data_IF_372674937181
#
_entry.id   IF_372674937181
#
_cell.length_a   1.000
_cell.length_b   1.000
_cell.length_c   1.000
_cell.angle_alpha   90.00
_cell.angle_beta   90.00
_cell.angle_gamma   90.00
#
_symmetry.space_group_name_H-M   'P 1'
#
loop_
_entity.id
_entity.type
_entity.pdbx_description
1 polymer ?
#
# COMPACT_ATOMS: atom_id res chain seq x y z
N UNK A 1 12.92 -12.49 -0.37
CA UNK A 1 12.35 -11.45 0.49
C UNK A 1 12.06 -9.85 -0.50
N UNK A 2 10.75 -9.81 -0.65
CA UNK A 2 10.05 -8.72 -1.41
C UNK A 2 10.22 -7.30 -0.23
N UNK A 3 10.97 -6.12 -1.48
CA UNK A 3 11.04 -4.88 -0.86
C UNK A 3 10.31 -4.14 -0.67
N UNK A 4 9.27 -4.29 -1.70
CA UNK A 4 7.82 -4.41 -1.81
C UNK A 4 6.84 -4.36 -2.33
N UNK A 5 5.46 -4.24 -1.77
CA UNK A 5 4.39 -4.87 -2.78
C UNK A 5 3.70 -3.42 -3.31
N UNK A 6 3.43 -3.58 -4.64
CA UNK A 6 2.30 -2.54 -5.01
C UNK A 6 0.97 -2.72 -5.50
N UNK A 7 -0.03 -2.44 -4.94
CA UNK A 7 -1.65 -2.24 -5.32
C UNK A 7 -2.43 -1.61 -5.91
N UNK A 8 -2.72 -1.59 -7.43
CA UNK A 8 -3.71 -0.31 -7.98
C UNK A 8 -4.95 -0.43 -7.76
N UNK A 9 -5.69 0.56 -7.55
CA UNK A 9 -7.28 0.38 -7.17
C UNK A 9 -7.82 1.76 -8.23
N UNK A 10 -8.73 1.78 -8.96
CA UNK A 10 -9.58 2.41 -9.62
C UNK A 10 -10.34 3.29 -8.61
N UNK A 11 -10.54 3.17 -7.28
CA UNK A 11 -11.58 3.90 -6.31
C UNK A 11 -10.61 3.97 -5.54
N UNK A 12 -10.80 5.59 -4.94
CA UNK A 12 -10.46 5.81 -3.90
C UNK A 12 -10.55 5.16 -2.24
N UNK A 13 -9.73 4.44 -1.68
CA UNK A 13 -10.28 3.78 -0.61
C UNK A 13 -10.45 4.57 0.57
N UNK A 14 -11.92 4.75 0.68
CA UNK A 14 -12.56 5.53 1.70
C UNK A 14 -12.23 5.80 2.92
N UNK A 15 -11.24 4.92 3.56
CA UNK A 15 -10.49 4.13 4.89
C UNK A 15 -9.94 3.62 4.80
N UNK A 16 -9.06 3.78 6.44
CA UNK A 16 -7.72 2.52 6.25
C UNK A 16 -7.97 1.39 6.55
N UNK A 17 -9.39 1.03 6.74
CA UNK A 17 -10.12 -0.01 7.07
C UNK A 17 -10.53 -1.04 5.71
N UNK A 18 -10.60 -0.26 4.19
CA UNK A 18 -10.67 -0.49 3.21
C UNK A 18 -9.17 -0.61 2.63
N UNK A 19 -8.37 0.10 3.03
CA UNK A 19 -7.06 -0.32 2.16
C UNK A 19 -6.49 -1.87 3.26
N UNK A 20 -6.68 -2.02 3.97
CA UNK A 20 -6.02 -2.92 4.92
C UNK A 20 -7.07 -4.25 4.03
N UNK A 21 -8.45 -4.05 3.73
CA UNK A 21 -9.39 -5.06 3.54
C UNK A 21 -8.87 -5.33 1.69
N UNK A 22 -8.29 -4.77 0.50
CA UNK A 22 -7.63 -4.92 -0.07
C UNK A 22 -6.13 -5.95 -0.25
N UNK A 23 -5.01 -4.95 0.82
CA UNK A 23 -3.89 -5.84 0.99
C UNK A 23 -4.22 -7.21 1.86
N UNK A 24 -5.44 -7.18 2.44
CA UNK A 24 -5.75 -8.94 3.08
C UNK A 24 -5.95 -9.27 1.71
N UNK A 25 -6.97 -9.21 0.44
CA UNK A 25 -7.23 -9.84 -0.39
C UNK A 25 -6.23 -10.35 -1.11
N UNK A 26 -5.29 -8.88 -1.62
CA UNK A 26 -4.19 -9.32 -2.38
C UNK A 26 -3.31 -10.33 -1.83
N UNK A 27 -3.11 -10.22 -0.34
CA UNK A 27 -2.33 -11.19 0.24
C UNK A 27 -3.09 -12.98 0.11
N UNK A 28 -4.14 -12.91 0.38
CA UNK A 28 -5.15 -14.34 0.04
C UNK A 28 -4.92 -15.02 -0.86
N UNK A 29 -4.89 -13.77 -2.24
CA UNK A 29 -4.74 -14.59 -3.93
C UNK A 29 -3.12 -15.13 -3.66
N UNK A 30 -2.42 -14.17 -2.99
CA UNK A 30 -0.79 -14.87 -3.27
C UNK A 30 -0.14 -15.91 -2.69
N UNK A 31 -1.27 -16.38 -1.67
CA UNK A 31 -1.03 -17.43 -0.40
C UNK A 31 0.00 -16.54 0.67
N UNK A 32 0.01 -15.25 1.00
CA UNK A 32 0.60 -14.07 1.53
C UNK A 32 0.14 -14.38 3.22
N UNK A 33 0.78 -14.52 4.17
CA UNK A 33 0.75 -14.85 5.49
C UNK A 33 0.64 -12.97 5.79
N UNK A 34 -0.40 -12.72 5.86
CA UNK A 34 -0.60 -11.57 6.47
C UNK A 34 -1.00 -10.90 8.11
N UNK A 35 -1.10 -9.95 8.67
CA UNK A 35 -1.04 -9.67 9.77
C UNK A 35 -1.46 -7.99 9.84
N UNK A 36 -2.53 -7.57 10.51
CA UNK A 36 -2.82 -6.30 10.73
C UNK A 36 -2.17 -5.27 11.92
N UNK A 37 -1.82 -4.37 12.44
CA UNK A 37 -1.21 -3.90 13.86
C UNK A 37 -2.40 -2.99 14.30
N UNK A 38 -3.71 -3.10 15.29
CA UNK A 38 -4.18 -2.47 15.39
C UNK A 38 -3.95 -0.83 15.97
N UNK A 39 -3.33 -0.88 16.75
CA UNK A 39 -2.39 -0.20 17.97
C UNK A 39 -2.30 1.35 17.13
N UNK A 40 -0.98 0.89 15.88
CA UNK A 40 -0.77 2.04 15.25
C UNK A 40 -1.26 2.71 13.82
N UNK A 41 -2.25 3.64 14.10
CA UNK A 41 -2.07 4.48 13.26
C UNK A 41 -2.70 3.82 11.33
N UNK A 42 -3.03 2.21 11.46
CA UNK A 42 -2.94 1.71 10.33
C UNK A 42 -1.69 1.64 9.18
N UNK A 43 -0.55 2.09 9.59
CA UNK A 43 0.67 2.92 8.72
C UNK A 43 1.24 2.04 8.23
N UNK A 44 1.21 0.45 9.43
CA UNK A 44 2.20 -0.85 9.43
C UNK A 44 1.70 -2.33 9.37
N UNK A 45 1.59 -3.21 8.89
CA UNK A 45 1.13 -4.29 8.73
C UNK A 45 2.39 -5.43 8.06
N UNK A 46 2.43 -6.77 8.86
CA UNK A 46 3.27 -7.79 8.18
C UNK A 46 2.73 -8.66 7.48
N UNK A 47 3.56 -8.66 6.24
CA UNK A 47 3.54 -10.39 5.24
C UNK A 47 4.87 -10.58 5.41
N UNK A 48 4.47 -12.42 5.17
CA UNK A 48 5.33 -13.20 5.48
C UNK A 48 6.72 -13.18 6.88
N UNK A 49 5.95 -12.39 7.78
CA UNK A 49 7.10 -12.51 8.89
C UNK A 49 7.30 -10.83 9.11
N UNK A 50 7.76 -10.07 8.21
CA UNK A 50 8.22 -8.73 7.53
C UNK A 50 7.12 -7.63 7.76
N UNK A 51 7.92 -6.83 8.27
CA UNK A 51 6.84 -5.59 8.41
C UNK A 51 7.47 -4.37 7.30
N UNK A 52 5.78 -4.17 7.33
CA UNK A 52 5.74 -2.53 5.83
C UNK A 52 5.25 -1.62 6.20
N UNK A 53 5.45 -0.66 5.84
CA UNK A 53 4.75 0.66 5.92
C UNK A 53 3.55 0.91 4.97
N UNK A 54 2.64 1.53 5.22
CA UNK A 54 1.45 1.47 3.91
C UNK A 54 1.70 3.28 3.35
N UNK A 55 1.85 3.17 2.14
CA UNK A 55 1.42 4.53 1.54
C UNK A 55 0.36 4.36 0.72
N UNK A 56 -0.10 5.44 0.53
CA UNK A 56 -1.46 5.55 -0.42
C UNK A 56 -1.21 6.68 -1.44
N UNK A 57 -0.56 6.82 -2.81
CA UNK A 57 -0.36 7.53 -3.14
C UNK A 57 -1.90 7.60 -4.83
N UNK A 58 -1.84 8.88 -4.90
CA UNK A 58 -2.83 9.53 -6.27
C UNK A 58 -2.27 9.43 -7.41
N UNK A 59 -2.64 8.86 -8.23
CA UNK A 59 -1.92 8.78 -9.39
C UNK A 59 -2.77 9.02 -10.62
N UNK A 60 -2.14 10.92 -10.55
CA UNK A 60 -2.95 11.00 -11.74
C UNK A 60 -2.18 11.50 -13.12
N UNK A 61 -2.75 10.71 -14.19
CA UNK A 61 -2.46 10.92 -15.22
C UNK A 61 -3.15 12.31 -16.15
N UNK A 62 -2.69 13.08 -16.59
CA UNK A 62 -3.19 14.22 -17.37
C UNK A 62 -4.50 13.22 -18.89
N UNK A 63 -4.73 12.71 -19.22
CA UNK A 63 -5.59 12.09 -19.89
C UNK A 63 -6.40 10.45 -19.58
N UNK A 64 -5.74 10.17 -18.10
CA UNK A 64 -6.41 9.16 -17.93
C UNK A 64 -7.16 9.31 -16.82
N UNK A 65 -8.29 8.28 -15.96
CA UNK A 65 -8.90 8.43 -15.25
C UNK A 65 -8.23 7.60 -13.66
N UNK A 66 -8.24 8.72 -12.53
CA UNK A 66 -7.51 9.10 -11.11
C UNK A 66 -7.47 7.50 -10.72
N UNK A 67 -6.01 7.08 -10.58
CA UNK A 67 -6.01 5.89 -9.65
C UNK A 67 -5.50 5.81 -8.64
N UNK A 68 -5.44 5.33 -7.78
CA UNK A 68 -5.01 5.07 -6.10
C UNK A 68 -3.81 4.11 -6.36
N UNK A 69 -2.68 4.20 -5.56
CA UNK A 69 -1.74 2.87 -5.97
C UNK A 69 -1.45 2.52 -3.94
N UNK A 70 -1.80 1.89 -3.44
CA UNK A 70 -0.70 1.34 -2.10
C UNK A 70 0.17 0.29 -2.34
N UNK A 71 1.27 1.39 -2.02
CA UNK A 71 2.55 1.21 -1.79
C UNK A 71 2.81 0.72 -0.69
N UNK A 72 2.79 -0.78 -0.13
CA UNK A 72 3.95 -1.53 0.99
C UNK A 72 4.98 -1.59 0.39
N UNK A 73 5.65 -1.11 1.38
CA UNK A 73 7.51 -0.85 1.56
C UNK A 73 7.70 -1.07 2.79
N UNK A 74 9.11 -2.14 2.74
CA UNK A 74 9.73 -2.99 3.75
C UNK A 74 9.76 -2.00 4.81
N UNK A 75 9.43 -1.95 6.25
CA UNK A 75 9.70 -0.92 7.15
C UNK A 75 11.11 -1.78 7.65
N UNK A 76 12.05 -0.04 7.73
CA UNK A 76 13.51 0.10 7.61
C UNK A 76 14.24 0.53 6.32
N UNK A 77 13.20 0.81 5.24
CA UNK A 77 14.05 1.10 4.09
C UNK A 77 13.03 2.26 3.86
N UNK A 78 13.48 3.32 3.79
CA UNK A 78 13.17 4.70 3.77
C UNK A 78 13.26 5.22 1.81
N UNK A 79 11.72 4.58 1.52
CA UNK A 79 12.17 4.83 0.23
C UNK A 79 11.57 6.52 0.01
N UNK A 80 13.07 6.82 -0.04
CA UNK A 80 12.51 8.87 -0.71
C UNK A 80 11.48 8.88 -1.87
N UNK A 81 10.25 8.16 -1.67
CA UNK A 81 9.53 8.80 -3.06
C UNK A 81 9.39 9.76 -2.64
N UNK A 82 10.58 10.59 -3.60
CA UNK A 82 9.85 12.42 -3.96
C UNK A 82 9.12 12.33 -4.91
N UNK A 83 8.13 13.47 -4.57
CA UNK A 83 6.57 13.74 -5.18
C UNK A 83 7.06 13.88 -6.55
N UNK A 84 6.90 13.26 -7.60
CA UNK A 84 7.20 13.49 -8.88
C UNK A 84 5.57 14.22 -9.27
N UNK A 85 5.63 15.68 -8.84
CA UNK A 85 4.73 16.60 -9.07
C UNK A 85 4.99 16.53 -10.70
N UNK A 86 4.33 16.32 -11.81
CA UNK A 86 5.01 16.69 -12.97
C UNK A 86 4.07 18.61 -13.27
N UNK A 87 4.99 19.09 -13.76
CA UNK A 87 4.90 20.31 -14.28
C UNK A 87 4.47 20.79 -15.23
#
# INVERSE_FOLDING_TARGET
MKTAYILFSRQKPENNKAILDLIAHFCREHCLIYRAHPDLNCSTITIDGYDYNIDLLEINGESEPTYWMIYCSLHGKTCNLKNHTAA
#
